data_IF_926462853913
#
_entry.id   IF_926462853913
#
_cell.length_a   1.000
_cell.length_b   1.000
_cell.length_c   1.000
_cell.angle_alpha   90.00
_cell.angle_beta   90.00
_cell.angle_gamma   90.00
#
_symmetry.space_group_name_H-M   'P 1'
#
loop_
_entity.id
_entity.type
_entity.pdbx_description
1 polymer ?
#
# COMPACT_ATOMS: atom_id res chain seq x y z
N UNK A 1 -19.08 -21.01 7.07
CA UNK A 1 -18.35 -21.73 7.94
C UNK A 1 -16.88 -21.08 8.16
N UNK A 2 -16.03 -21.57 6.99
CA UNK A 2 -14.42 -21.07 7.22
C UNK A 2 -14.27 -19.80 7.25
N UNK A 3 -15.32 -18.89 6.83
CA UNK A 3 -14.52 -16.98 6.90
C UNK A 3 -15.81 -16.51 8.30
N UNK A 4 -16.73 -17.25 8.66
CA UNK A 4 -17.25 -17.01 10.41
C UNK A 4 -16.28 -17.73 11.11
N UNK A 5 -15.46 -18.56 11.27
CA UNK A 5 -15.16 -19.35 12.22
C UNK A 5 -13.39 -19.10 12.00
N UNK A 6 -12.75 -18.32 11.19
CA UNK A 6 -11.53 -18.16 10.45
C UNK A 6 -10.35 -18.05 11.60
N UNK A 7 -10.78 -17.22 12.98
CA UNK A 7 -10.09 -16.70 13.92
C UNK A 7 -10.09 -18.42 14.91
N UNK A 8 -10.59 -18.81 14.98
CA UNK A 8 -10.60 -20.08 15.82
C UNK A 8 -10.24 -21.40 14.75
N UNK A 9 -10.56 -21.42 13.52
CA UNK A 9 -9.81 -22.84 12.87
C UNK A 9 -8.30 -22.31 12.59
N UNK A 10 -7.67 -21.18 12.37
CA UNK A 10 -6.57 -21.02 11.97
C UNK A 10 -5.34 -21.69 12.57
N UNK A 11 -5.21 -21.32 13.94
CA UNK A 11 -4.50 -21.65 15.08
C UNK A 11 -4.24 -23.68 14.72
N UNK A 12 -5.58 -23.83 14.45
CA UNK A 12 -6.01 -25.51 14.35
C UNK A 12 -4.93 -26.22 12.90
N UNK A 13 -5.70 -25.38 11.93
CA UNK A 13 -4.90 -25.35 10.83
C UNK A 13 -3.38 -25.10 10.83
N UNK A 14 -2.82 -24.16 11.45
CA UNK A 14 -1.09 -24.03 11.34
C UNK A 14 -0.40 -25.62 12.22
N UNK A 15 -1.36 -26.02 13.34
CA UNK A 15 -1.42 -26.90 14.44
C UNK A 15 -0.96 -28.24 13.04
N UNK A 16 -2.25 -28.37 12.52
CA UNK A 16 -2.46 -29.53 11.48
C UNK A 16 -0.93 -29.61 10.44
N UNK A 17 -0.71 -28.51 10.06
CA UNK A 17 0.59 -28.14 8.84
C UNK A 17 1.98 -28.11 9.40
N UNK A 18 1.55 -28.41 11.00
CA UNK A 18 3.14 -27.75 11.73
C UNK A 18 3.90 -26.79 10.98
N UNK A 19 3.43 -25.71 10.85
CA UNK A 19 3.79 -24.56 10.29
C UNK A 19 3.21 -23.37 11.27
N UNK A 20 4.09 -22.45 10.97
CA UNK A 20 3.76 -21.18 11.97
C UNK A 20 3.62 -20.30 10.88
N UNK A 21 2.71 -19.35 11.56
CA UNK A 21 2.23 -18.03 10.83
C UNK A 21 3.06 -17.48 10.04
N UNK A 22 3.68 -16.95 10.42
CA UNK A 22 4.96 -16.58 9.98
C UNK A 22 5.64 -16.97 9.22
N UNK A 23 5.55 -18.15 8.81
CA UNK A 23 6.63 -19.25 8.17
C UNK A 23 5.86 -19.45 6.74
N UNK A 24 4.41 -19.72 7.01
CA UNK A 24 3.27 -19.40 5.87
C UNK A 24 3.26 -18.45 4.87
N UNK A 25 3.44 -17.30 6.00
CA UNK A 25 3.14 -16.16 5.01
C UNK A 25 4.57 -15.75 4.84
N UNK A 26 5.80 -15.97 5.09
CA UNK A 26 6.92 -15.82 4.22
C UNK A 26 7.35 -16.42 2.97
N UNK A 27 6.31 -18.03 2.77
CA UNK A 27 6.48 -18.84 1.70
C UNK A 27 5.57 -18.02 0.75
N UNK A 28 4.59 -17.64 1.61
CA UNK A 28 3.42 -17.17 0.30
C UNK A 28 4.36 -15.86 -0.24
N UNK A 29 5.19 -14.66 0.85
CA UNK A 29 5.58 -13.41 0.01
C UNK A 29 6.33 -14.16 -1.32
N UNK A 30 7.10 -15.17 -0.68
CA UNK A 30 8.32 -16.35 -1.19
C UNK A 30 7.94 -16.57 -2.94
N UNK A 31 6.52 -17.46 -3.12
CA UNK A 31 6.06 -17.95 -3.88
C UNK A 31 5.51 -16.85 -4.61
N UNK A 32 4.95 -15.75 -4.55
CA UNK A 32 4.37 -14.75 -5.06
C UNK A 32 5.29 -14.15 -5.78
N UNK A 33 6.40 -13.52 -4.94
CA UNK A 33 7.70 -12.94 -5.75
C UNK A 33 8.33 -13.58 -6.77
N UNK A 34 8.21 -14.92 -6.71
CA UNK A 34 9.19 -15.66 -7.91
C UNK A 34 8.02 -15.92 -9.09
N UNK A 35 7.06 -15.96 -8.97
CA UNK A 35 5.41 -15.95 -9.75
C UNK A 35 5.62 -14.68 -10.54
N UNK A 36 5.74 -13.36 -9.55
CA UNK A 36 5.55 -12.21 -10.72
C UNK A 36 7.08 -11.39 -11.40
N UNK A 37 8.40 -12.43 -10.97
CA UNK A 37 9.38 -12.52 -11.66
C UNK A 37 9.71 -13.39 -12.70
N UNK A 38 8.81 -14.59 -12.66
CA UNK A 38 9.05 -16.15 -13.60
C UNK A 38 7.69 -15.68 -14.87
N UNK A 39 6.44 -15.15 -14.41
CA UNK A 39 5.53 -14.94 -15.17
C UNK A 39 4.76 -14.01 -14.97
N UNK A 40 5.15 -12.80 -15.32
CA UNK A 40 4.19 -11.37 -14.73
C UNK A 40 2.83 -10.93 -15.65
N UNK A 41 3.17 -11.41 -16.97
CA UNK A 41 1.85 -11.13 -17.18
C UNK A 41 0.59 -12.82 -17.03
N UNK A 42 0.66 -13.48 -16.17
CA UNK A 42 0.48 -14.49 -15.59
C UNK A 42 -0.28 -14.15 -14.71
N UNK A 43 0.66 -13.60 -13.70
CA UNK A 43 0.42 -12.87 -12.23
C UNK A 43 -0.54 -11.57 -12.07
N UNK A 44 -0.52 -10.98 -13.21
CA UNK A 44 -0.85 -9.66 -13.10
C UNK A 44 -2.13 -10.00 -14.19
N UNK A 45 -1.94 -10.71 -14.63
CA UNK A 45 -3.84 -11.51 -15.26
C UNK A 45 -4.86 -12.06 -14.07
N UNK A 46 -4.08 -13.23 -13.62
CA UNK A 46 -4.71 -13.78 -11.91
C UNK A 46 -5.27 -13.13 -11.24
N UNK A 47 -3.96 -11.83 -10.43
CA UNK A 47 -4.11 -10.91 -9.67
C UNK A 47 -5.36 -9.77 -10.41
N UNK A 48 -6.87 -9.54 -10.90
CA UNK A 48 -7.29 -8.45 -10.74
C UNK A 48 -6.73 -7.31 -10.19
N UNK A 49 -5.71 -6.75 -9.89
CA UNK A 49 -5.39 -5.67 -9.57
C UNK A 49 -5.49 -4.27 -10.43
N UNK A 50 -6.75 -4.30 -10.88
CA UNK A 50 -7.24 -3.03 -11.11
C UNK A 50 -7.05 -1.81 -10.26
N UNK A 51 -6.39 -0.81 -10.21
CA UNK A 51 -6.77 0.20 -9.68
C UNK A 51 -8.34 0.91 -10.12
N UNK A 52 -8.83 0.57 -8.82
CA UNK A 52 -10.35 1.28 -8.50
C UNK A 52 -10.60 2.56 -9.11
N UNK A 53 -11.63 2.16 -10.39
CA UNK A 53 -11.92 3.30 -11.37
C UNK A 53 -12.29 4.69 -10.95
N UNK A 54 -12.57 4.76 -9.50
CA UNK A 54 -13.05 6.59 -9.08
C UNK A 54 -11.48 6.79 -8.93
N UNK A 55 -10.74 6.03 -8.22
CA UNK A 55 -8.61 6.38 -8.29
C UNK A 55 -8.33 6.39 -9.37
N UNK A 56 -8.44 5.44 -10.98
CA UNK A 56 -7.84 5.94 -11.54
C UNK A 56 -8.20 6.89 -12.45
N UNK A 57 -9.70 7.80 -12.80
CA UNK A 57 -9.57 9.09 -12.91
C UNK A 57 -9.32 10.12 -12.35
N UNK A 58 -9.28 10.21 -11.11
CA UNK A 58 -8.13 10.85 -10.43
C UNK A 58 -6.81 11.32 -10.36
N UNK A 59 -6.73 10.22 -10.88
CA UNK A 59 -5.05 9.79 -11.39
C UNK A 59 -4.17 10.60 -12.58
N UNK A 60 -5.68 10.40 -13.82
CA UNK A 60 -5.80 10.74 -15.04
C UNK A 60 -5.07 12.34 -14.85
N UNK A 61 -5.91 12.92 -14.11
CA UNK A 61 -6.13 13.98 -14.17
C UNK A 61 -5.10 14.99 -13.25
N UNK A 62 -4.52 14.38 -12.56
CA UNK A 62 -3.30 14.80 -11.48
C UNK A 62 -2.13 14.88 -12.15
N UNK A 63 -1.21 15.77 -11.69
CA UNK A 63 -0.12 15.99 -11.80
C UNK A 63 0.63 15.14 -11.35
N UNK A 64 1.25 13.83 -12.09
CA UNK A 64 1.83 12.67 -11.66
C UNK A 64 3.54 13.10 -10.79
N UNK A 65 3.94 14.56 -10.73
CA UNK A 65 4.87 15.06 -10.03
C UNK A 65 5.11 15.44 -9.33
N UNK A 66 3.77 15.38 -8.65
CA UNK A 66 3.18 15.75 -7.21
C UNK A 66 2.42 13.93 -6.32
N UNK A 67 2.64 13.27 -7.49
CA UNK A 67 1.95 12.07 -6.33
C UNK A 67 3.11 10.87 -5.65
N UNK A 68 2.73 10.57 -4.86
CA UNK A 68 3.66 9.50 -4.13
C UNK A 68 2.82 8.34 -3.76
N UNK A 69 3.34 6.82 -3.98
CA UNK A 69 2.52 5.81 -3.61
C UNK A 69 3.59 5.00 -2.88
N UNK A 70 2.84 4.85 -1.55
CA UNK A 70 3.61 4.05 -0.54
C UNK A 70 3.15 2.51 -0.54
N UNK A 71 3.80 2.05 -0.63
CA UNK A 71 3.59 0.11 -0.86
C UNK A 71 4.32 -0.74 0.03
N UNK A 72 3.49 -1.60 0.78
CA UNK A 72 3.80 -2.54 1.92
C UNK A 72 3.92 -3.79 1.65
N UNK A 73 3.08 -4.17 0.79
CA UNK A 73 2.98 -5.77 0.48
C UNK A 73 3.47 -6.13 -1.07
N UNK A 74 3.69 -4.93 -1.97
CA UNK A 74 4.48 -5.08 -3.04
C UNK A 74 5.70 -4.70 -2.94
N UNK A 75 6.59 -5.06 -4.13
CA UNK A 75 7.76 -4.44 -4.21
C UNK A 75 8.11 -3.24 -4.82
N UNK A 76 8.84 -2.67 -4.78
CA UNK A 76 8.25 -1.50 -5.86
C UNK A 76 8.58 -1.65 -7.24
N UNK A 77 9.10 -2.37 -8.05
CA UNK A 77 8.97 -3.12 -9.45
C UNK A 77 7.53 -3.38 -9.47
N UNK A 78 7.11 -4.36 -9.24
CA UNK A 78 5.61 -4.46 -9.09
C UNK A 78 4.47 -3.58 -8.66
N UNK A 79 4.78 -2.56 -8.23
CA UNK A 79 3.72 -2.10 -7.41
C UNK A 79 3.66 -0.87 -9.23
N UNK A 80 5.15 -0.32 -9.95
CA UNK A 80 5.23 0.08 -10.49
C UNK A 80 4.49 -0.69 -12.59
N UNK A 81 4.64 -1.44 -12.07
CA UNK A 81 3.91 -2.46 -13.22
C UNK A 81 2.61 -2.40 -12.94
N UNK A 82 1.68 -2.77 -11.90
CA UNK A 82 0.39 -2.44 -11.64
C UNK A 82 -0.22 -1.31 -12.08
N UNK A 83 0.30 -0.23 -11.46
CA UNK A 83 0.33 1.19 -11.69
C UNK A 83 0.56 1.67 -13.29
N UNK A 84 1.02 1.23 -14.00
CA UNK A 84 0.90 0.91 -15.65
C UNK A 84 0.15 0.09 -15.79
N UNK A 85 -0.27 -0.74 -15.64
CA UNK A 85 -1.42 -1.26 -16.66
C UNK A 85 -2.59 -0.69 -15.88
N UNK A 86 -2.92 0.38 -15.05
CA UNK A 86 -3.81 0.73 -14.66
C UNK A 86 -3.82 2.24 -15.51
N UNK A 87 -3.17 2.22 -16.60
CA UNK A 87 -2.51 3.52 -17.11
C UNK A 87 -1.64 4.28 -16.92
N UNK A 88 -0.99 4.64 -15.77
CA UNK A 88 0.04 5.11 -15.01
C UNK A 88 1.08 5.45 -15.04
N UNK A 89 1.80 6.10 -15.97
CA UNK A 89 3.49 6.27 -15.49
C UNK A 89 3.99 6.92 -14.35
N UNK A 90 4.34 6.75 -13.47
CA UNK A 90 4.72 6.99 -12.24
C UNK A 90 6.41 7.01 -12.31
N UNK A 91 6.70 8.22 -12.04
CA UNK A 91 8.21 8.32 -11.64
C UNK A 91 8.36 7.18 -10.61
N UNK A 92 9.63 6.42 -10.87
CA UNK A 92 9.94 5.01 -10.00
C UNK A 92 10.35 5.49 -8.48
N UNK A 93 11.17 6.67 -8.42
CA UNK A 93 11.48 7.37 -6.91
C UNK A 93 10.06 8.30 -6.24
N UNK A 94 8.84 8.09 -7.08
CA UNK A 94 7.51 8.30 -5.90
C UNK A 94 7.20 7.42 -5.80
N UNK A 95 7.33 6.09 -6.09
CA UNK A 95 6.99 4.84 -5.31
C UNK A 95 7.88 4.15 -4.11
N UNK A 96 7.70 4.33 -3.10
CA UNK A 96 8.32 3.97 -1.94
C UNK A 96 7.71 2.52 -1.58
N UNK A 97 8.37 1.93 -1.34
CA UNK A 97 8.50 0.39 -0.81
C UNK A 97 9.18 0.54 0.74
N UNK A 98 7.80 0.42 1.69
CA UNK A 98 7.65 0.41 3.22
C UNK A 98 7.37 -0.66 3.67
N UNK A 99 7.71 -1.51 4.81
CA UNK A 99 7.54 -2.31 6.14
C UNK A 99 5.99 -1.63 6.31
N UNK A 100 4.79 -2.52 6.60
CA UNK A 100 3.64 -2.10 7.35
C UNK A 100 3.80 -0.79 8.37
N UNK A 101 5.24 -1.08 9.36
CA UNK A 101 5.10 -0.03 10.53
C UNK A 101 5.96 1.06 9.99
N UNK A 102 6.36 1.31 8.96
CA UNK A 102 7.64 2.27 8.37
C UNK A 102 6.42 3.17 7.29
N UNK A 103 5.82 3.21 7.45
CA UNK A 103 4.43 4.24 6.60
C UNK A 103 4.54 5.65 7.05
N UNK A 104 4.79 5.73 8.12
CA UNK A 104 5.13 7.36 9.08
C UNK A 104 5.91 7.73 8.64
N UNK A 105 7.10 6.72 8.44
CA UNK A 105 8.50 7.30 8.12
C UNK A 105 8.44 7.64 6.90
N UNK A 106 8.29 6.96 5.75
CA UNK A 106 8.26 7.38 4.45
C UNK A 106 7.69 8.34 4.16
N UNK A 107 6.17 8.86 4.88
CA UNK A 107 5.30 9.82 4.67
C UNK A 107 5.88 10.80 4.96
N UNK A 108 7.10 11.38 6.25
CA UNK A 108 7.74 11.94 6.70
C UNK A 108 8.74 12.82 5.51
N UNK A 109 9.54 11.42 5.14
CA UNK A 109 10.66 11.80 3.83
C UNK A 109 9.63 12.18 2.70
N UNK A 110 8.64 11.98 2.33
CA UNK A 110 7.31 12.98 1.31
C UNK A 110 7.30 13.98 1.73
N UNK A 111 6.97 13.97 3.32
CA UNK A 111 7.01 16.36 3.68
C UNK A 111 8.18 16.59 3.47
N UNK A 112 9.27 16.03 3.83
CA UNK A 112 10.46 16.91 3.69
C UNK A 112 10.91 17.50 2.17
N UNK A 113 10.55 16.04 1.33
CA UNK A 113 10.96 16.46 -0.03
C UNK A 113 10.23 17.69 -0.87
N UNK A 114 8.57 17.45 -0.43
CA UNK A 114 7.60 18.59 -0.77
C UNK A 114 7.86 19.82 -0.59
N UNK A 115 8.57 20.31 1.05
CA UNK A 115 9.21 21.38 1.22
C UNK A 115 9.79 22.14 0.41
N UNK A 116 10.58 21.32 -0.43
CA UNK A 116 12.43 21.83 -1.18
C UNK A 116 11.67 21.50 -2.74
N UNK A 117 10.46 20.91 -2.99
CA UNK A 117 10.06 20.96 -4.40
C UNK A 117 9.06 21.78 -4.93
N UNK A 118 8.68 22.01 -4.11
CA UNK A 118 6.69 22.39 -4.24
C UNK A 118 6.39 23.75 -3.18
N UNK A 119 7.45 24.22 -2.65
CA UNK A 119 7.01 25.75 -2.00
C UNK A 119 6.24 25.55 -1.07
N UNK A 120 6.25 24.16 -0.07
CA UNK A 120 5.75 24.50 1.29
C UNK A 120 4.44 23.50 1.10
N UNK A 121 3.66 23.62 0.50
CA UNK A 121 1.99 22.99 0.50
C UNK A 121 1.81 21.96 1.22
N UNK A 122 0.52 21.60 1.17
CA UNK A 122 -0.05 20.76 2.30
C UNK A 122 0.00 19.41 1.46
N UNK A 123 0.32 18.06 2.20
CA UNK A 123 -0.07 17.28 2.03
C UNK A 123 -0.97 16.18 2.21
N UNK A 124 -2.16 15.90 1.50
CA UNK A 124 -2.99 14.76 0.99
C UNK A 124 -2.75 13.57 1.16
N UNK A 125 -2.72 12.54 2.29
CA UNK A 125 -2.63 11.20 2.50
C UNK A 125 -3.65 10.14 2.33
N UNK A 126 -3.81 9.52 1.44
CA UNK A 126 -5.13 9.12 1.28
C UNK A 126 -4.80 6.92 1.77
N UNK A 127 -5.75 6.69 2.54
CA UNK A 127 -5.42 5.25 3.00
C UNK A 127 -6.63 4.66 3.03
N UNK A 128 -6.82 3.12 2.83
CA UNK A 128 -8.20 2.12 3.05
C UNK A 128 -8.21 1.34 4.51
N UNK A 129 -6.98 1.45 4.83
CA UNK A 129 -6.59 0.43 6.12
C UNK A 129 -6.54 1.64 7.38
N UNK A 130 -7.77 1.82 8.23
CA UNK A 130 -7.98 2.34 8.94
C UNK A 130 -7.11 2.14 10.17
N UNK A 131 -6.81 0.99 10.82
CA UNK A 131 -5.92 1.18 11.56
C UNK A 131 -4.25 1.61 11.25
N UNK A 132 -4.04 1.70 10.02
CA UNK A 132 -2.49 2.26 9.68
C UNK A 132 -2.95 3.90 10.04
N UNK A 133 -4.20 4.15 9.90
CA UNK A 133 -4.75 6.31 9.50
C UNK A 133 -4.50 6.15 11.34
N UNK A 134 -5.33 5.19 12.02
CA UNK A 134 -5.13 5.50 13.70
C UNK A 134 -3.61 6.14 13.98
N UNK A 135 -2.66 4.47 13.48
CA UNK A 135 -1.53 4.52 13.80
C UNK A 135 -0.71 5.69 13.61
N UNK A 136 -0.55 6.45 11.87
CA UNK A 136 -0.13 7.32 11.97
C UNK A 136 -0.85 8.59 12.49
N UNK A 137 -2.42 9.02 12.94
CA UNK A 137 -2.57 9.96 13.41
C UNK A 137 -2.23 9.85 14.86
N UNK A 138 -2.10 8.52 15.52
CA UNK A 138 -0.94 8.34 16.98
C UNK A 138 0.12 9.23 17.01
N UNK A 139 0.70 9.40 15.77
CA UNK A 139 2.51 9.40 15.33
C UNK A 139 2.90 11.03 15.62
N UNK A 140 3.13 11.40 16.63
CA UNK A 140 3.47 12.87 17.39
C UNK A 140 4.40 13.70 16.50
N UNK A 141 5.21 13.08 15.49
CA UNK A 141 6.06 13.48 14.58
C UNK A 141 5.19 14.00 12.96
N UNK A 142 3.91 13.09 12.82
CA UNK A 142 3.08 13.43 11.76
C UNK A 142 2.23 14.72 12.32
N UNK A 143 1.21 14.37 13.76
CA UNK A 143 0.51 15.32 14.38
C UNK A 143 1.09 16.80 14.36
N UNK A 144 2.46 16.88 14.78
CA UNK A 144 3.11 18.48 15.03
C UNK A 144 3.44 19.31 13.55
N UNK A 145 3.31 18.13 12.07
CA UNK A 145 2.55 18.80 11.09
C UNK A 145 1.63 19.68 10.81
N UNK A 146 0.45 19.72 11.74
CA UNK A 146 -0.59 20.34 12.03
C UNK A 146 -1.74 20.57 10.36
N UNK A 147 -1.90 21.43 9.85
CA UNK A 147 -2.37 22.08 8.37
C UNK A 147 -1.85 21.67 7.14
N UNK A 148 -0.58 21.29 7.13
CA UNK A 148 0.30 20.34 6.08
C UNK A 148 0.11 19.01 5.91
N UNK A 149 -0.19 18.80 6.85
CA UNK A 149 -0.61 16.92 6.58
C UNK A 149 -2.15 16.77 6.40
N UNK A 150 -3.33 16.66 5.79
CA UNK A 150 -4.59 16.04 6.21
C UNK A 150 -4.43 14.35 5.51
N UNK A 151 -4.74 13.50 6.45
CA UNK A 151 -5.21 12.49 6.48
C UNK A 151 -7.04 12.14 6.09
N UNK A 152 -6.65 11.40 4.80
CA UNK A 152 -8.20 11.30 4.24
C UNK A 152 -8.45 9.53 4.62
N UNK A 153 -9.32 9.14 4.98
CA UNK A 153 -9.79 7.47 4.90
C UNK A 153 -10.82 7.26 3.04
N UNK A 154 -10.06 6.56 2.66
CA UNK A 154 -10.47 5.85 1.49
C UNK A 154 -11.53 5.05 1.64
N UNK A 155 -12.78 5.63 1.38
CA UNK A 155 -14.23 4.79 1.34
C UNK A 155 -14.71 3.42 0.10
N UNK A 156 -12.86 2.98 0.59
CA UNK A 156 -12.94 1.67 -1.16
C UNK A 156 -11.88 0.72 -0.33
N UNK A 157 -12.05 -0.71 -0.66
CA UNK A 157 -10.62 -1.19 -0.27
C UNK A 157 -10.68 -1.83 1.25
N UNK A 158 -9.33 -1.97 2.01
CA UNK A 158 -9.50 -3.09 3.14
C UNK A 158 -10.28 -2.75 3.72
N UNK A 159 -10.57 -1.74 4.70
CA UNK A 159 -11.15 -1.40 5.40
C UNK A 159 -13.09 -1.20 5.24
N UNK A 160 -13.58 -1.37 3.93
CA UNK A 160 -14.61 -1.00 3.65
C UNK A 160 -15.51 -2.18 2.99
N UNK A 161 -14.67 -3.51 3.44
CA UNK A 161 -15.42 -5.12 2.88
C UNK A 161 -16.30 -5.73 3.64
#
# INVERSE_FOLDING_TARGET
EITENWDEMKDILYLRCGAEEHELLHLFQEERNEWMHSDEDGWLQAWACDVYPGVAKVLEDADTDKLYFLTSDLDKISAEKVLRRGGFDVPSERILECGPDEKSDALLSVLDASVHNSGGGAVDFVEDDVSVLQQMAGDLRLASKGERLRLHFAKWGHSTA
#
